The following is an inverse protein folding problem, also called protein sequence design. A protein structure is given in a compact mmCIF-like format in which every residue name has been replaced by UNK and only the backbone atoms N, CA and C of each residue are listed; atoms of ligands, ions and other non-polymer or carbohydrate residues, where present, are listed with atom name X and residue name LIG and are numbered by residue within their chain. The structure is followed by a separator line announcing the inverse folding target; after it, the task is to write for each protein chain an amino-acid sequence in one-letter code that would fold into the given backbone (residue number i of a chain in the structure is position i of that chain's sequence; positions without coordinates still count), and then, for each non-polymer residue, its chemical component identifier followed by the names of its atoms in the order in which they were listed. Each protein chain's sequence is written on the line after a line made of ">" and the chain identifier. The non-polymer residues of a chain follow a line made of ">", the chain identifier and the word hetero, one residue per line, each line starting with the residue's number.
data_IF_906336768949
#
_entry.id   IF_906336768949
#
_cell.length_a   1.000
_cell.length_b   1.000
_cell.length_c   1.000
_cell.angle_alpha   90.00
_cell.angle_beta   90.00
_cell.angle_gamma   90.00
#
_symmetry.space_group_name_H-M   'P 1'
#
loop_
_entity.id
_entity.type
_entity.pdbx_description
1 polymer ?
#
# COMPACT_ATOMS: atom_id res chain seq x y z
N UNK A 1 -7.60 22.18 7.09
CA UNK A 1 -7.15 20.79 7.66
C UNK A 1 -5.75 20.16 7.59
N UNK A 2 -4.83 20.26 7.27
CA UNK A 2 -3.96 19.34 6.84
C UNK A 2 -4.48 17.98 6.53
N UNK A 3 -4.80 17.40 4.89
CA UNK A 3 -4.68 16.01 5.35
C UNK A 3 -3.32 15.13 5.31
N UNK A 4 -3.24 14.40 6.12
CA UNK A 4 -2.02 13.85 6.51
C UNK A 4 -1.76 12.60 5.80
N UNK A 5 -0.88 11.89 6.09
CA UNK A 5 -0.23 10.22 4.95
C UNK A 5 -0.46 9.55 6.37
N UNK A 6 -0.32 8.43 5.56
CA UNK A 6 -0.60 6.80 6.52
C UNK A 6 0.49 6.26 6.19
N UNK A 7 1.15 5.23 6.49
CA UNK A 7 2.08 4.43 6.01
C UNK A 7 1.72 2.84 6.48
N UNK A 8 1.65 1.78 5.83
CA UNK A 8 1.39 0.48 5.53
C UNK A 8 2.54 -0.35 5.05
N UNK A 9 3.48 -1.12 5.81
CA UNK A 9 4.29 -1.81 5.38
C UNK A 9 5.10 -0.99 3.86
N UNK A 10 5.52 0.62 4.49
CA UNK A 10 6.34 1.16 3.00
C UNK A 10 5.30 2.00 2.56
N UNK A 11 4.17 1.46 2.03
CA UNK A 11 3.69 2.21 0.93
C UNK A 11 2.55 3.22 1.66
N UNK A 12 2.42 4.82 1.15
CA UNK A 12 1.98 6.08 2.07
C UNK A 12 0.43 5.70 1.03
N UNK A 13 -0.46 6.47 2.34
CA UNK A 13 -2.10 6.52 1.59
C UNK A 13 -2.32 7.59 2.45
N UNK A 14 -3.69 8.26 1.66
CA UNK A 14 -4.45 9.20 2.58
C UNK A 14 -4.51 9.21 3.59
N UNK A 15 -4.46 8.96 4.60
CA UNK A 15 -5.32 9.61 6.13
C UNK A 15 -6.88 8.85 6.31
N UNK A 16 -7.65 10.06 5.49
CA UNK A 16 -8.62 10.35 6.03
C UNK A 16 -9.50 9.25 4.69
N UNK A 17 -9.08 8.42 4.20
CA UNK A 17 -9.41 8.28 3.09
C UNK A 17 -8.98 6.51 2.74
N UNK A 18 -7.66 6.58 3.23
CA UNK A 18 -6.83 5.02 2.84
C UNK A 18 -6.77 4.84 1.41
N UNK A 19 -6.70 6.10 0.56
CA UNK A 19 -6.25 5.93 -1.21
C UNK A 19 -5.06 6.43 -1.27
N UNK A 20 -4.42 5.50 -2.20
CA UNK A 20 -3.17 6.18 -2.49
C UNK A 20 -3.36 7.05 -3.81
N UNK A 21 -4.27 6.82 -4.70
CA UNK A 21 -5.15 8.37 -5.25
C UNK A 21 -6.55 8.47 -4.29
N UNK A 22 -6.37 9.74 -3.77
CA UNK A 22 -7.16 10.69 -3.34
C UNK A 22 -7.70 11.83 -4.04
N UNK A 23 -8.94 11.61 -4.86
CA UNK A 23 -9.18 12.65 -5.54
C UNK A 23 -10.11 13.57 -4.56
N UNK A 24 -10.66 13.23 -3.21
CA UNK A 24 -10.73 14.05 -2.65
C UNK A 24 -9.60 15.14 -1.57
N UNK A 25 -8.49 14.72 -1.05
CA UNK A 25 -7.57 15.53 -0.74
C UNK A 25 -7.00 15.99 -1.67
N UNK A 26 -6.62 15.96 -2.94
CA UNK A 26 -5.91 15.60 -4.42
C UNK A 26 -4.32 15.28 -3.81
N UNK A 27 -4.30 13.99 -3.43
CA UNK A 27 -2.97 13.33 -3.32
C UNK A 27 -3.21 12.25 -4.06
N UNK A 28 -1.86 11.76 -4.58
CA UNK A 28 -1.29 11.05 -5.65
C UNK A 28 0.13 10.36 -4.63
N UNK A 29 -0.36 8.94 -4.44
CA UNK A 29 1.31 8.52 -3.93
C UNK A 29 1.55 7.25 -4.70
N UNK A 30 0.91 7.14 -5.52
CA UNK A 30 1.36 6.05 -6.72
C UNK A 30 2.93 6.02 -7.57
N UNK A 31 3.46 7.37 -7.60
CA UNK A 31 5.05 7.66 -8.08
C UNK A 31 5.64 7.06 -7.10
N UNK A 32 5.81 7.12 -5.23
CA UNK A 32 6.33 6.56 -4.70
C UNK A 32 6.17 5.11 -4.57
N UNK A 33 5.10 4.49 -4.25
CA UNK A 33 4.15 3.48 -4.49
C UNK A 33 4.62 2.56 -5.36
N UNK A 34 5.03 2.65 -6.76
CA UNK A 34 5.06 2.09 -7.63
C UNK A 34 6.68 1.82 -7.62
N UNK A 35 7.52 3.27 -7.44
CA UNK A 35 9.21 3.21 -7.23
C UNK A 35 9.51 1.93 -6.50
N UNK A 36 8.93 1.94 -5.21
CA UNK A 36 9.12 0.65 -3.93
C UNK A 36 8.69 -0.61 -4.73
N UNK A 37 7.57 -1.06 -5.53
CA UNK A 37 7.52 -2.55 -6.29
C UNK A 37 8.73 -2.68 -6.67
N UNK A 38 9.06 -1.76 -7.68
CA UNK A 38 10.28 -1.96 -9.05
C UNK A 38 11.42 -2.02 -7.77
N UNK A 39 11.51 -1.43 -7.07
CA UNK A 39 12.79 -2.21 -6.19
C UNK A 39 12.89 -3.12 -5.67
N UNK A 40 11.63 -4.05 -5.21
CA UNK A 40 11.09 -4.71 -4.38
C UNK A 40 11.24 -6.04 -5.59
N UNK A 41 10.21 -5.58 -6.57
CA UNK A 41 10.35 -6.95 -7.92
C UNK A 41 11.56 -7.18 -8.55
N UNK A 42 12.31 -5.95 -8.97
CA UNK A 42 14.29 -6.05 -9.00
C UNK A 42 14.93 -6.97 -8.41
N UNK A 43 14.77 -6.99 -6.91
CA UNK A 43 15.24 -7.61 -6.36
C UNK A 43 15.11 -8.98 -6.04
N UNK A 44 13.79 -9.26 -6.19
CA UNK A 44 13.02 -10.55 -6.02
C UNK A 44 13.49 -11.44 -7.32
N UNK A 45 13.86 -10.85 -8.96
CA UNK A 45 14.21 -10.99 -10.11
C UNK A 45 15.28 -11.38 -9.91
N UNK A 46 16.73 -10.28 -9.42
CA UNK A 46 18.11 -10.91 -9.17
C UNK A 46 18.26 -11.88 -8.57
N UNK A 47 17.36 -12.38 -7.73
CA UNK A 47 17.19 -13.46 -7.18
C UNK A 47 17.11 -15.01 -7.98
N UNK A 48 16.02 -14.97 -8.52
CA UNK A 48 15.26 -16.08 -9.42
C UNK A 48 15.87 -15.85 -10.55
N UNK A 49 16.52 -15.25 -11.14
CA UNK A 49 16.75 -15.23 -12.65
C UNK A 49 15.78 -14.79 -13.91
N UNK A 50 14.62 -14.49 -13.49
CA UNK A 50 13.38 -14.42 -14.12
C UNK A 50 13.34 -12.82 -14.89
N UNK A 51 12.93 -12.35 -15.62
CA UNK A 51 12.07 -11.02 -16.17
C UNK A 51 10.79 -11.18 -15.72
N UNK A 52 10.55 -9.90 -14.95
CA UNK A 52 9.08 -9.29 -14.69
C UNK A 52 8.29 -9.29 -16.05
N UNK A 53 6.93 -9.86 -15.90
CA UNK A 53 5.94 -9.51 -17.20
C UNK A 53 5.20 -8.33 -16.56
N UNK A 54 5.51 -7.95 -15.73
CA UNK A 54 4.63 -6.89 -14.93
C UNK A 54 5.84 -5.57 -15.20
N UNK A 55 4.79 -4.45 -15.56
CA UNK A 55 4.20 -3.20 -15.57
C UNK A 55 3.81 -2.76 -14.48
N UNK A 56 4.77 -2.12 -13.66
CA UNK A 56 4.06 -1.41 -12.10
C UNK A 56 3.20 -0.29 -12.33
N UNK A 57 3.78 0.68 -13.48
CA UNK A 57 2.90 1.58 -13.66
C UNK A 57 1.41 1.58 -14.42
N UNK A 58 1.06 0.20 -15.29
CA UNK A 58 -0.23 -0.11 -15.11
C UNK A 58 -1.17 -0.70 -13.89
N UNK A 59 -0.40 -0.63 -13.23
CA UNK A 59 -1.46 -1.45 -11.47
C UNK A 59 -2.67 -0.70 -11.60
N UNK A 60 -4.06 -0.97 -10.57
CA UNK A 60 -4.59 -0.41 -9.94
C UNK A 60 -4.32 0.46 -9.27
N UNK A 61 -4.86 1.42 -8.15
CA UNK A 61 -4.28 2.48 -7.79
C UNK A 61 -4.67 1.16 -6.23
N UNK A 62 -4.06 1.40 -4.85
CA UNK A 62 -4.42 0.92 -3.86
C UNK A 62 -5.76 1.89 -2.79
N UNK A 63 -6.36 0.84 -2.04
CA UNK A 63 -6.79 1.07 -0.92
C UNK A 63 -6.57 0.50 0.08
N UNK A 64 -5.86 1.34 1.50
CA UNK A 64 -5.49 0.30 2.25
C UNK A 64 -6.67 0.21 3.57
N UNK A 65 -7.91 0.75 3.62
CA UNK A 65 -8.71 0.71 3.76
C UNK A 65 -9.75 -0.82 3.74
N UNK A 66 -9.50 -1.19 2.45
CA UNK A 66 -10.20 -2.35 1.87
C UNK A 66 -9.35 -4.08 3.21
N UNK A 67 -8.16 -3.78 3.27
CA UNK A 67 -7.08 -4.49 3.57
C UNK A 67 -7.11 -4.95 5.19
N UNK A 68 -7.72 -3.69 6.08
CA UNK A 68 -7.09 -3.55 7.37
C UNK A 68 -8.44 -3.39 8.17
N UNK A 69 -8.25 -4.09 9.77
CA UNK A 69 -9.46 -3.53 10.51
C UNK A 69 -9.65 -2.16 11.27
N UNK A 70 -10.57 -1.48 10.50
CA UNK A 70 -10.90 0.09 10.98
C UNK A 70 -11.86 -0.06 12.14
N UNK A 71 -11.68 0.32 13.01
CA UNK A 71 -12.62 1.08 14.27
C UNK A 71 -13.55 2.03 13.58
N UNK A 72 -14.24 1.66 13.19
CA UNK A 72 -16.05 2.65 12.82
C UNK A 72 -16.15 3.76 13.44
N UNK A 73 -14.89 5.26 12.96
CA UNK A 73 -15.35 6.42 13.80
C UNK A 73 -14.53 7.03 14.75
N UNK A 74 -13.25 6.46 14.93
CA UNK A 74 -12.19 7.32 15.74
C UNK A 74 -11.19 7.51 14.53
N UNK A 75 -10.94 9.01 14.98
CA UNK A 75 -9.68 9.61 13.82
C UNK A 75 -8.69 9.20 14.51
N UNK A 76 -7.80 8.42 13.28
CA UNK A 76 -6.69 7.66 13.05
C UNK A 76 -5.80 8.52 13.46
N UNK A 77 -4.71 7.98 14.19
CA UNK A 77 -3.21 9.04 14.31
C UNK A 77 -2.39 8.05 13.49
N UNK A 78 -1.26 9.54 12.99
CA UNK A 78 -0.32 8.93 11.93
C UNK A 78 0.79 7.90 12.92
N UNK A 79 0.83 8.32 13.98
CA UNK A 79 1.62 7.57 14.74
C UNK A 79 0.98 5.80 15.00
N UNK A 80 0.12 5.70 14.65
CA UNK A 80 -0.62 4.44 15.15
C UNK A 80 -0.19 3.56 14.05
N UNK A 81 0.15 1.96 14.63
CA UNK A 81 0.25 0.97 14.22
C UNK A 81 -1.28 0.44 13.28
N UNK A 82 -0.98 0.15 11.89
CA UNK A 82 -2.45 -0.47 11.06
C UNK A 82 -1.60 -1.60 11.42
N UNK A 83 -3.09 -2.27 11.81
CA UNK A 83 -3.39 -4.00 11.70
C UNK A 83 -4.42 -4.15 10.41
N UNK A 84 -3.73 -5.41 10.09
CA UNK A 84 -4.30 -5.87 8.72
C UNK A 84 -5.50 -6.38 9.46
N UNK A 85 -6.79 -6.92 8.27
CA UNK A 85 -7.93 -7.52 8.94
C UNK A 85 -8.32 -8.78 9.39
N UNK A 86 -6.75 -9.73 8.64
CA UNK A 86 -6.79 -11.13 8.77
C UNK A 86 -6.68 -11.64 10.17
N UNK A 87 -5.06 -11.21 10.10
CA UNK A 87 -3.25 -11.21 11.56
C UNK A 87 -4.26 -10.63 12.60
N UNK A 88 -4.44 -9.40 12.38
CA UNK A 88 -4.78 -8.19 13.54
C UNK A 88 -3.13 -8.08 14.17
N UNK A 89 -2.68 -8.17 12.77
CA UNK A 89 -1.25 -7.90 13.56
C UNK A 89 -1.02 -6.72 12.38
N UNK A 90 -0.07 -5.46 13.61
CA UNK A 90 0.40 -4.16 12.41
C UNK A 90 1.46 -4.59 11.61
N UNK A 91 1.65 -3.73 10.38
CA UNK A 91 2.14 -3.82 9.87
C UNK A 91 2.22 -5.35 8.69
N UNK A 92 1.42 -6.08 9.35
CA UNK A 92 1.60 -7.11 8.36
C UNK A 92 2.00 -7.42 7.17
N UNK A 93 3.11 -8.22 7.22
CA UNK A 93 4.13 -8.32 5.96
C UNK A 93 3.39 -9.03 5.11
N UNK A 94 2.22 -10.01 5.46
CA UNK A 94 1.61 -11.22 4.88
C UNK A 94 0.37 -10.00 3.85
N UNK A 95 -0.21 -9.49 4.71
CA UNK A 95 -1.52 -8.81 4.14
C UNK A 95 -1.05 -7.73 3.45
N UNK A 96 0.04 -6.68 3.61
CA UNK A 96 0.60 -5.70 3.34
C UNK A 96 1.57 -6.24 2.19
N UNK A 97 1.69 -7.19 1.60
CA UNK A 97 2.46 -7.86 0.54
C UNK A 97 1.82 -7.08 -0.94
N UNK A 98 2.40 -5.75 -1.17
CA UNK A 98 1.66 -4.95 -1.70
C UNK A 98 2.44 -5.69 -3.36
N UNK A 99 3.25 -5.94 -3.53
CA UNK A 99 4.22 -6.75 -4.74
C UNK A 99 3.39 -7.80 -5.17
N UNK A 100 3.46 -9.18 -4.66
CA UNK A 100 2.36 -10.03 -4.51
C UNK A 100 0.65 -9.55 -4.70
N UNK A 101 0.42 -8.55 -4.32
CA UNK A 101 -0.79 -8.14 -4.73
C UNK A 101 -0.97 -8.07 -5.83
N UNK A 102 -0.45 -7.28 -6.80
CA UNK A 102 0.15 -6.53 -7.91
C UNK A 102 0.40 -7.95 -8.79
N UNK A 103 1.55 -9.10 -8.27
CA UNK A 103 1.74 -10.24 -9.16
C UNK A 103 0.38 -11.20 -9.20
N UNK A 104 -0.62 -11.20 -7.83
CA UNK A 104 -1.46 -11.80 -8.33
C UNK A 104 -2.76 -11.12 -9.81
N UNK A 105 -2.61 -9.92 -9.41
CA UNK A 105 -4.08 -9.24 -9.71
C UNK A 105 -3.87 -9.09 -11.90
N UNK A 106 -3.05 -9.72 -12.09
CA UNK A 106 -2.88 -9.46 -14.14
C UNK A 106 -2.39 -10.84 -14.06
#
# INVERSE_FOLDING_TARGET
>A
MTHGDIMANSFIFCAEHGQEVCHRCCVDHRLCDTVSIEKELAALLEATGDEPDIDADDRPSFNLFAYTLFPLGDPWDPDDDIPCCEHTEADCKICFDWVKIVGNDI
#
